data_IF_519022118436
#
_entry.id   IF_519022118436
#
_cell.length_a   1.000
_cell.length_b   1.000
_cell.length_c   1.000
_cell.angle_alpha   90.00
_cell.angle_beta   90.00
_cell.angle_gamma   90.00
#
_symmetry.space_group_name_H-M   'P 1'
#
loop_
_entity.id
_entity.type
_entity.pdbx_description
1 polymer ?
#
# COMPACT_ATOMS: atom_id res chain seq x y z
N UNK A 1 5.92 -62.87 -39.84
CA UNK A 1 4.56 -62.89 -39.07
C UNK A 1 3.87 -61.37 -38.76
N UNK A 2 3.03 -61.03 -39.19
CA UNK A 2 2.35 -59.86 -39.00
C UNK A 2 1.95 -59.66 -37.64
N UNK A 3 1.95 -59.23 -36.96
CA UNK A 3 1.29 -59.01 -35.27
C UNK A 3 -0.32 -58.53 -35.25
N UNK A 4 -1.17 -59.85 -34.71
CA UNK A 4 -2.09 -58.91 -34.96
C UNK A 4 -2.49 -57.64 -34.04
N UNK A 5 -3.43 -57.22 -34.46
CA UNK A 5 -3.48 -55.60 -33.61
C UNK A 5 -4.66 -55.79 -32.67
N UNK A 6 -4.50 -55.60 -31.28
CA UNK A 6 -5.12 -55.70 -29.98
C UNK A 6 -6.85 -55.46 -29.95
N UNK A 7 -6.88 -54.51 -30.74
CA UNK A 7 -8.32 -54.21 -30.85
C UNK A 7 -8.29 -54.20 -32.42
N UNK A 8 -9.73 -54.30 -32.95
CA UNK A 8 -11.01 -54.69 -34.15
C UNK A 8 -11.28 -53.65 -34.68
N UNK A 9 -11.83 -53.31 -33.62
CA UNK A 9 -13.22 -51.87 -34.21
C UNK A 9 -12.33 -50.35 -33.38
N UNK A 10 -12.78 -49.32 -33.90
CA UNK A 10 -12.48 -47.93 -33.29
C UNK A 10 -13.20 -47.66 -32.12
N UNK A 11 -14.24 -48.20 -31.96
CA UNK A 11 -14.85 -48.22 -30.52
C UNK A 11 -14.20 -48.88 -29.11
N UNK A 12 -13.86 -50.17 -29.13
CA UNK A 12 -13.01 -50.65 -28.40
C UNK A 12 -11.65 -50.08 -28.34
N UNK A 13 -10.97 -49.36 -29.00
CA UNK A 13 -9.83 -48.82 -29.15
C UNK A 13 -10.26 -47.26 -28.01
N UNK A 14 -11.42 -46.36 -28.74
CA UNK A 14 -11.97 -45.50 -27.41
C UNK A 14 -12.09 -45.79 -26.53
N UNK A 15 -12.71 -46.87 -25.87
CA UNK A 15 -12.71 -47.58 -24.79
C UNK A 15 -11.61 -47.74 -23.49
N UNK A 16 -10.94 -48.47 -24.36
CA UNK A 16 -9.29 -48.77 -23.73
C UNK A 16 -8.76 -47.21 -23.65
N UNK A 17 -8.80 -46.34 -24.27
CA UNK A 17 -7.88 -45.42 -23.86
C UNK A 17 -8.46 -44.62 -22.90
N UNK A 18 -9.71 -44.67 -22.65
CA UNK A 18 -10.70 -43.74 -21.86
C UNK A 18 -10.38 -45.00 -20.26
N UNK A 19 -10.35 -46.50 -20.53
CA UNK A 19 -9.93 -46.85 -19.23
C UNK A 19 -8.75 -46.27 -18.53
N UNK A 20 -7.51 -46.44 -19.99
CA UNK A 20 -6.36 -46.22 -19.39
C UNK A 20 -6.25 -44.36 -19.10
N UNK A 21 -7.04 -43.60 -19.52
CA UNK A 21 -6.83 -42.23 -19.01
C UNK A 21 -7.60 -41.81 -17.34
N UNK A 22 -8.37 -43.06 -17.66
CA UNK A 22 -9.10 -42.53 -16.16
C UNK A 22 -8.39 -43.55 -15.01
N UNK A 23 -7.30 -44.05 -15.10
CA UNK A 23 -6.63 -45.18 -14.38
C UNK A 23 -5.53 -43.60 -14.35
N UNK A 24 -4.77 -43.40 -15.45
CA UNK A 24 -3.75 -42.26 -15.19
C UNK A 24 -4.01 -41.10 -14.53
N UNK A 25 -5.59 -40.48 -14.52
CA UNK A 25 -6.02 -39.32 -13.48
C UNK A 25 -6.05 -39.77 -12.25
N UNK A 26 -6.73 -41.23 -11.65
CA UNK A 26 -6.69 -41.92 -10.57
C UNK A 26 -5.38 -41.85 -9.51
N UNK A 27 -4.53 -42.05 -9.93
CA UNK A 27 -3.35 -42.57 -9.51
C UNK A 27 -2.69 -40.91 -9.23
N UNK A 28 -3.13 -40.30 -10.74
CA UNK A 28 -1.46 -39.00 -10.79
C UNK A 28 -2.64 -37.32 -10.13
N UNK A 29 -3.96 -37.94 -9.51
CA UNK A 29 -4.81 -37.07 -9.37
C UNK A 29 -4.30 -35.84 -8.58
N UNK A 30 -3.22 -36.10 -7.45
CA UNK A 30 -2.74 -35.40 -6.42
C UNK A 30 -1.70 -34.34 -6.89
N UNK A 31 -0.74 -35.29 -8.09
CA UNK A 31 0.15 -34.35 -8.70
C UNK A 31 -0.50 -33.05 -9.86
N UNK A 32 -1.47 -33.93 -10.37
CA UNK A 32 -2.08 -32.88 -10.75
C UNK A 32 -3.09 -31.38 -10.24
N UNK A 33 -3.47 -32.10 -9.25
CA UNK A 33 -3.96 -31.00 -8.70
C UNK A 33 -2.95 -29.93 -7.88
N UNK A 34 -1.78 -30.18 -7.82
CA UNK A 34 -0.88 -29.68 -6.88
C UNK A 34 0.02 -29.31 -7.81
N UNK A 35 0.08 -29.17 -9.06
CA UNK A 35 0.81 -28.18 -10.21
C UNK A 35 -0.45 -27.56 -10.96
N UNK A 36 -1.37 -27.39 -11.12
CA UNK A 36 -2.34 -26.65 -10.80
C UNK A 36 -2.63 -25.71 -10.28
N UNK A 37 -2.36 -26.31 -9.25
CA UNK A 37 -2.35 -25.17 -7.78
C UNK A 37 -1.12 -24.24 -7.89
N UNK A 38 0.00 -24.82 -8.27
CA UNK A 38 1.40 -24.15 -7.83
C UNK A 38 0.97 -23.13 -9.20
N UNK A 39 0.21 -23.53 -10.80
CA UNK A 39 0.17 -22.65 -11.57
C UNK A 39 -0.32 -21.69 -11.70
N UNK A 40 -1.59 -21.51 -10.53
CA UNK A 40 -3.00 -20.46 -10.32
C UNK A 40 -1.92 -19.75 -9.18
N UNK A 41 -1.21 -20.43 -7.93
CA UNK A 41 -0.38 -18.77 -7.63
C UNK A 41 0.86 -18.77 -8.67
N UNK A 42 1.31 -18.86 -8.82
CA UNK A 42 2.10 -17.98 -10.02
C UNK A 42 1.60 -17.47 -10.73
N UNK A 43 0.54 -17.73 -11.19
CA UNK A 43 -0.41 -16.68 -11.99
C UNK A 43 -1.00 -15.11 -10.85
N UNK A 44 -1.50 -15.75 -10.09
CA UNK A 44 -1.28 -14.71 -9.45
C UNK A 44 -0.42 -13.55 -8.61
N UNK A 45 0.72 -14.30 -8.07
CA UNK A 45 2.22 -13.78 -8.04
C UNK A 45 2.82 -12.24 -9.15
N UNK A 46 2.68 -13.42 -10.44
CA UNK A 46 2.64 -12.02 -11.82
C UNK A 46 1.77 -10.92 -11.58
N UNK A 47 0.80 -11.60 -11.36
CA UNK A 47 -0.68 -10.53 -11.40
C UNK A 47 -0.25 -9.46 -10.16
N UNK A 48 0.27 -9.69 -9.34
CA UNK A 48 0.55 -8.97 -8.28
C UNK A 48 1.64 -7.83 -8.51
N UNK A 49 2.79 -8.73 -8.67
CA UNK A 49 4.16 -7.88 -9.53
C UNK A 49 3.37 -6.46 -10.38
N UNK A 50 3.08 -7.11 -11.61
CA UNK A 50 2.38 -6.04 -12.28
C UNK A 50 1.76 -4.88 -11.59
N UNK A 51 0.96 -5.28 -10.58
CA UNK A 51 -0.29 -4.07 -10.15
C UNK A 51 0.94 -3.25 -9.22
N UNK A 52 2.03 -3.98 -8.64
CA UNK A 52 3.25 -3.35 -7.76
C UNK A 52 3.97 -1.97 -8.73
N UNK A 53 4.47 -2.75 -9.84
CA UNK A 53 4.89 -1.73 -11.13
C UNK A 53 3.98 -0.77 -11.28
N UNK A 54 3.05 -1.13 -11.46
CA UNK A 54 2.06 -0.22 -12.04
C UNK A 54 1.79 1.11 -10.76
N UNK A 55 2.14 0.43 -9.76
CA UNK A 55 1.69 1.73 -8.14
C UNK A 55 2.87 2.47 -8.29
N UNK A 56 4.06 2.13 -8.40
CA UNK A 56 5.71 2.51 -8.43
C UNK A 56 6.05 3.37 -9.14
N UNK A 57 5.02 3.23 -10.95
CA UNK A 57 5.21 3.82 -11.66
C UNK A 57 4.02 5.35 -11.70
N UNK A 58 3.00 4.66 -11.58
CA UNK A 58 2.34 5.85 -11.24
C UNK A 58 2.53 7.12 -9.86
N UNK A 59 3.34 6.34 -8.99
CA UNK A 59 3.88 7.03 -7.42
C UNK A 59 5.12 8.58 -7.99
N UNK A 60 6.01 7.70 -9.10
CA UNK A 60 6.85 8.22 -9.88
C UNK A 60 6.47 9.49 -10.85
N UNK A 61 5.68 9.02 -11.47
CA UNK A 61 4.80 10.06 -12.58
C UNK A 61 3.87 11.35 -11.76
N UNK A 62 3.58 11.42 -10.57
CA UNK A 62 3.15 12.14 -10.00
C UNK A 62 3.94 12.37 -9.18
N UNK A 63 5.15 11.90 -8.68
CA UNK A 63 6.13 13.22 -8.37
C UNK A 63 6.59 14.47 -9.45
N UNK A 64 6.90 13.62 -10.65
CA UNK A 64 7.41 14.56 -11.07
C UNK A 64 6.51 15.68 -12.03
N UNK A 65 5.10 15.42 -12.03
CA UNK A 65 4.38 16.43 -12.01
C UNK A 65 4.38 17.36 -11.07
N UNK A 66 3.93 16.85 -9.90
CA UNK A 66 4.19 17.83 -8.72
C UNK A 66 5.50 18.24 -8.40
N UNK A 67 7.04 18.04 -8.57
CA UNK A 67 7.96 18.96 -8.97
C UNK A 67 7.66 20.06 -10.12
N UNK A 68 6.53 20.32 -10.89
CA UNK A 68 6.63 21.31 -11.72
C UNK A 68 5.38 22.11 -11.50
N UNK A 69 4.65 21.66 -10.91
CA UNK A 69 3.56 22.87 -10.02
C UNK A 69 4.43 23.45 -8.98
N UNK A 70 5.38 22.65 -8.52
CA UNK A 70 5.96 23.64 -6.83
C UNK A 70 6.62 24.38 -7.40
N UNK A 71 7.13 24.42 -8.85
CA UNK A 71 7.71 25.84 -9.22
C UNK A 71 6.74 26.96 -9.44
N UNK A 72 5.35 26.54 -9.33
CA UNK A 72 4.39 27.57 -10.16
C UNK A 72 3.43 28.15 -8.63
N UNK A 73 3.52 27.16 -7.29
CA UNK A 73 2.75 27.80 -6.52
C UNK A 73 3.54 29.07 -5.51
N UNK A 74 4.53 29.44 -6.43
CA UNK A 74 5.37 30.03 -5.02
C UNK A 74 4.91 31.20 -4.53
N UNK A 75 4.29 31.77 -5.53
CA UNK A 75 3.82 33.54 -5.25
C UNK A 75 3.24 34.04 -3.50
N UNK A 76 3.79 34.90 -3.31
CA UNK A 76 3.32 35.83 -2.19
C UNK A 76 2.26 35.07 -1.00
N UNK A 77 2.74 34.15 -0.43
CA UNK A 77 2.14 33.84 0.78
C UNK A 77 2.98 33.40 2.25
N UNK A 78 2.46 34.02 3.62
CA UNK A 78 3.10 34.17 4.79
C UNK A 78 3.65 32.24 4.92
N UNK A 79 4.87 32.10 5.19
CA UNK A 79 4.89 30.57 5.25
C UNK A 79 4.20 30.24 6.67
N UNK A 80 4.12 30.97 7.93
CA UNK A 80 4.23 30.71 9.13
C UNK A 80 2.64 30.44 8.89
N UNK A 81 1.96 31.26 8.21
CA UNK A 81 0.09 31.23 8.27
C UNK A 81 -0.22 29.76 7.57
N UNK A 82 0.56 29.58 6.30
CA UNK A 82 0.88 28.22 5.65
C UNK A 82 1.05 26.82 6.89
N UNK A 83 2.16 26.93 6.93
CA UNK A 83 2.28 25.60 8.10
C UNK A 83 1.07 25.61 9.11
N UNK A 84 0.55 26.60 9.46
CA UNK A 84 -0.60 27.07 10.49
C UNK A 84 -2.00 25.97 9.59
N UNK A 85 -1.78 26.34 8.98
CA UNK A 85 -3.14 25.74 7.66
C UNK A 85 -3.07 24.15 7.46
N UNK A 86 -2.05 23.59 7.09
CA UNK A 86 -1.50 22.82 7.29
C UNK A 86 -1.98 21.87 8.04
N UNK A 87 -1.25 22.22 9.54
CA UNK A 87 -1.05 21.48 10.72
C UNK A 87 -2.59 21.07 11.12
N UNK A 88 -3.47 22.29 10.51
CA UNK A 88 -4.94 21.76 11.04
C UNK A 88 -5.60 21.06 10.11
N UNK A 89 -4.83 21.39 8.83
CA UNK A 89 -5.28 20.07 7.76
C UNK A 89 -5.51 19.00 8.26
N UNK A 90 -4.26 18.79 8.37
CA UNK A 90 -3.65 17.62 9.43
C UNK A 90 -4.64 17.27 10.73
N UNK A 91 -5.08 17.61 11.21
CA UNK A 91 -5.86 18.01 12.70
C UNK A 91 -7.16 17.37 12.15
N UNK A 92 -7.50 17.92 10.88
CA UNK A 92 -9.44 17.73 10.39
C UNK A 92 -9.27 16.71 9.90
N UNK A 93 -8.20 16.43 9.20
CA UNK A 93 -8.26 14.43 8.58
C UNK A 93 -7.88 13.58 9.35
N UNK A 94 -7.26 13.86 10.45
CA UNK A 94 -6.73 12.80 11.51
C UNK A 94 -7.59 12.65 12.77
N UNK A 95 -8.91 13.93 12.72
CA UNK A 95 -9.66 13.94 13.51
C UNK A 95 -9.24 14.25 15.09
N UNK A 96 -7.86 14.75 15.22
CA UNK A 96 -6.95 15.48 16.40
C UNK A 96 -6.11 14.39 16.84
N UNK A 97 -6.07 12.97 16.19
CA UNK A 97 -5.33 11.46 16.49
C UNK A 97 -5.04 11.21 15.38
N UNK A 98 -3.55 11.41 14.66
CA UNK A 98 -3.52 10.75 13.50
C UNK A 98 -2.73 9.25 13.48
N UNK A 99 -2.52 8.85 15.26
CA UNK A 99 -2.61 7.12 15.54
C UNK A 99 -4.11 6.77 14.93
N UNK A 100 -5.17 7.47 15.72
CA UNK A 100 -6.94 6.85 15.62
C UNK A 100 -6.92 6.43 13.98
N UNK A 101 -6.76 7.53 13.70
CA UNK A 101 -7.12 7.63 12.34
C UNK A 101 -6.28 6.63 10.93
N UNK A 102 -4.90 6.61 11.50
CA UNK A 102 -3.72 5.25 11.39
C UNK A 102 -4.81 3.54 11.45
N UNK A 103 -5.39 3.62 12.46
CA UNK A 103 -6.53 2.64 13.13
C UNK A 103 -7.63 2.43 12.02
N UNK A 104 -8.44 3.47 11.56
CA UNK A 104 -8.85 3.69 11.02
C UNK A 104 -8.76 3.24 10.08
N UNK A 105 -7.76 3.84 8.67
CA UNK A 105 -7.40 3.49 7.82
C UNK A 105 -7.29 1.92 7.62
N UNK A 106 -6.27 1.46 8.28
CA UNK A 106 -6.16 0.23 8.80
C UNK A 106 -7.33 -1.33 8.27
N UNK A 107 -8.35 -1.01 9.52
CA UNK A 107 -9.24 -1.44 9.21
C UNK A 107 -10.11 -0.86 7.52
N UNK A 108 -10.36 -0.25 7.31
CA UNK A 108 -11.21 -0.04 6.29
C UNK A 108 -10.53 -1.11 5.17
N UNK A 109 -9.30 -0.90 4.93
CA UNK A 109 -8.39 -2.12 4.61
C UNK A 109 -8.59 -3.19 4.32
N UNK A 110 -8.52 -3.81 5.72
CA UNK A 110 -8.94 -5.07 6.28
C UNK A 110 -10.51 -5.14 5.76
N UNK A 111 -11.48 -4.64 5.84
CA UNK A 111 -12.52 -4.71 5.83
C UNK A 111 -12.93 -5.07 3.98
N UNK A 112 -12.51 -4.00 3.72
CA UNK A 112 -12.66 -4.24 1.77
C UNK A 112 -11.79 -5.69 1.65
N UNK A 113 -10.69 -5.85 1.81
CA UNK A 113 -9.57 -7.19 1.23
C UNK A 113 -10.92 -8.08 1.80
N UNK A 114 -11.44 -8.06 2.95
CA UNK A 114 -12.40 -9.60 3.12
C UNK A 114 -13.73 -9.94 2.32
N UNK A 115 -14.20 -8.63 1.67
CA UNK A 115 -15.31 -8.62 1.48
C UNK A 115 -15.35 -9.20 -0.20
N UNK A 116 -13.94 -9.38 -0.55
CA UNK A 116 -13.23 -10.17 -1.83
C UNK A 116 -13.84 -9.41 -3.87
N UNK A 117 -15.49 -8.32 -3.31
CA UNK A 117 -16.19 -8.28 -4.21
C UNK A 117 -16.20 -7.06 -5.00
N UNK A 118 -15.61 -5.80 -4.20
CA UNK A 118 -15.29 -4.47 -4.47
C UNK A 118 -13.88 -4.11 -4.86
N UNK A 119 -13.45 -5.04 -5.57
CA UNK A 119 -11.62 -4.37 -5.81
C UNK A 119 -11.84 -3.00 -6.61
N UNK A 120 -12.24 -2.01 -5.65
CA UNK A 120 -12.27 -0.49 -5.95
C UNK A 120 -10.63 0.37 -6.08
N UNK A 121 -10.95 0.62 -7.00
CA UNK A 121 -9.58 1.33 -8.40
C UNK A 121 -8.71 2.28 -7.14
N UNK A 122 -8.76 2.25 -6.06
CA UNK A 122 -7.87 2.97 -5.04
C UNK A 122 -8.24 2.32 -3.80
N UNK A 123 -6.87 2.11 -3.26
CA UNK A 123 -6.95 1.38 -2.01
C UNK A 123 -6.79 2.40 -0.87
N UNK A 124 -7.27 2.20 0.20
CA UNK A 124 -7.80 3.36 1.41
C UNK A 124 -6.39 4.28 2.03
N UNK A 125 -4.91 2.98 1.90
CA UNK A 125 -3.87 3.18 1.92
C UNK A 125 -3.31 4.14 0.88
N UNK A 126 -3.52 3.75 -0.39
CA UNK A 126 -2.85 5.35 -1.19
C UNK A 126 -3.40 6.04 -1.01
N UNK A 127 -5.07 6.60 -0.95
CA UNK A 127 -5.82 7.93 -0.61
C UNK A 127 -5.11 8.28 0.87
N UNK A 128 -4.87 7.12 1.88
CA UNK A 128 -4.03 8.38 2.94
C UNK A 128 -2.91 8.61 2.56
N UNK A 129 -1.70 7.66 1.83
CA UNK A 129 -0.48 8.06 1.74
C UNK A 129 -0.36 9.61 0.66
N UNK A 130 -1.68 9.75 -0.27
CA UNK A 130 -1.86 10.55 -0.85
C UNK A 130 -1.81 12.12 -0.01
N UNK A 131 -3.15 12.12 0.90
CA UNK A 131 -2.79 12.81 1.42
C UNK A 131 -2.05 13.18 2.30
N UNK A 132 -1.44 12.83 2.88
CA UNK A 132 -0.29 13.27 4.09
C UNK A 132 0.51 13.60 2.86
N UNK A 133 1.03 12.84 2.19
CA UNK A 133 2.28 13.16 0.79
C UNK A 133 2.24 15.09 0.63
N UNK A 134 0.55 14.93 0.03
CA UNK A 134 0.49 16.64 -0.24
C UNK A 134 0.52 17.41 0.67
N UNK A 135 0.54 17.17 2.15
CA UNK A 135 0.66 17.92 3.17
C UNK A 135 1.95 17.99 3.49
N UNK A 136 2.63 16.91 2.93
CA UNK A 136 4.01 17.05 3.59
C UNK A 136 5.16 17.80 2.49
N UNK A 137 4.87 17.74 1.27
CA UNK A 137 5.01 18.75 0.38
C UNK A 137 4.98 20.11 0.89
N UNK A 138 3.59 20.48 0.77
CA UNK A 138 3.45 21.79 1.38
C UNK A 138 4.36 22.39 2.43
N UNK A 139 4.25 21.22 3.52
CA UNK A 139 4.89 21.49 5.07
C UNK A 139 6.37 21.81 4.32
N UNK A 140 7.25 20.87 3.21
CA UNK A 140 8.64 21.29 3.25
C UNK A 140 9.15 22.39 2.34
N UNK A 141 7.93 22.74 1.46
CA UNK A 141 7.80 24.12 1.01
C UNK A 141 8.21 25.20 1.22
N UNK A 142 7.10 25.60 2.95
CA UNK A 142 7.21 26.38 3.46
C UNK A 142 8.53 26.46 4.40
N UNK A 143 8.38 24.95 5.16
CA UNK A 143 9.66 25.59 5.80
C UNK A 143 10.92 25.74 5.34
N UNK A 144 11.40 25.07 4.46
CA UNK A 144 12.28 25.81 3.41
C UNK A 144 12.36 27.38 2.85
N UNK A 145 11.35 27.96 3.18
CA UNK A 145 10.81 29.39 2.89
C UNK A 145 11.68 29.80 4.44
N UNK A 146 11.31 29.16 5.00
CA UNK A 146 11.30 29.89 6.58
C UNK A 146 12.68 30.24 6.96
N UNK A 147 13.50 29.07 6.92
CA UNK A 147 14.70 28.79 6.61
C UNK A 147 15.08 29.58 5.95
N UNK A 148 15.38 30.28 4.62
CA UNK A 148 15.92 31.02 4.00
C UNK A 148 15.37 32.48 4.24
N UNK A 149 14.07 33.01 4.57
CA UNK A 149 13.52 34.18 5.03
C UNK A 149 14.22 34.60 6.39
N UNK A 150 14.52 33.91 7.60
CA UNK A 150 14.34 33.54 8.75
C UNK A 150 15.56 32.67 9.83
N UNK A 151 16.69 32.03 8.57
CA UNK A 151 17.56 31.27 9.44
C UNK A 151 16.94 30.17 10.61
N UNK A 152 17.39 29.54 11.20
CA UNK A 152 17.43 28.78 11.62
C UNK A 152 16.48 29.30 13.21
N UNK A 153 15.64 29.53 13.14
CA UNK A 153 14.77 30.24 14.33
C UNK A 153 13.59 29.15 15.19
N UNK A 154 12.81 29.57 15.71
CA UNK A 154 11.74 28.43 16.57
C UNK A 154 10.60 28.23 15.72
N UNK A 155 10.56 29.02 14.72
CA UNK A 155 9.63 28.85 13.50
C UNK A 155 9.83 27.72 12.49
N UNK A 156 11.35 27.93 11.99
CA UNK A 156 11.80 26.75 11.25
C UNK A 156 12.37 25.38 11.95
N UNK A 157 12.20 25.55 13.17
CA UNK A 157 12.62 24.25 14.16
C UNK A 157 11.03 23.76 14.03
N UNK A 158 10.17 24.57 14.75
CA UNK A 158 8.62 23.87 14.24
C UNK A 158 8.23 23.33 13.21
N UNK A 159 7.88 24.39 12.40
CA UNK A 159 8.03 23.70 10.85
C UNK A 159 8.74 22.30 10.48
N UNK A 160 9.97 22.27 10.41
CA UNK A 160 10.93 20.62 10.58
C UNK A 160 10.27 19.86 11.80
N UNK A 161 10.04 19.88 12.53
CA UNK A 161 9.31 18.91 13.47
C UNK A 161 7.42 18.74 13.13
N UNK A 162 7.13 19.53 12.48
CA UNK A 162 5.90 19.03 11.77
C UNK A 162 5.83 17.97 10.48
N UNK A 163 7.11 18.87 9.46
CA UNK A 163 7.51 18.14 8.52
C UNK A 163 8.17 16.17 8.64
N UNK A 164 8.79 16.31 10.45
CA UNK A 164 9.16 15.07 10.87
C UNK A 164 8.03 14.28 11.15
N UNK A 165 7.10 14.92 11.58
CA UNK A 165 5.81 14.54 12.26
C UNK A 165 4.98 13.54 11.05
N UNK A 166 4.76 14.19 10.13
CA UNK A 166 4.40 13.70 8.57
C UNK A 166 4.83 12.95 8.11
N UNK A 167 6.11 12.91 7.95
CA UNK A 167 6.69 11.75 7.51
C UNK A 167 7.04 10.31 8.10
N UNK A 168 6.55 10.42 9.60
CA UNK A 168 6.46 9.31 10.46
C UNK A 168 5.20 8.58 10.19
N UNK A 169 4.19 9.67 10.15
CA UNK A 169 3.11 9.20 9.52
C UNK A 169 2.77 8.00 8.10
N UNK A 170 3.56 8.74 6.96
CA UNK A 170 3.69 7.77 5.88
C UNK A 170 4.57 6.81 5.94
N UNK A 171 5.58 7.11 6.59
CA UNK A 171 6.08 5.85 6.80
C UNK A 171 5.45 4.34 8.01
N UNK A 172 4.17 4.73 8.80
CA UNK A 172 3.49 3.98 9.06
C UNK A 172 2.12 3.85 8.07
N UNK A 173 1.80 4.31 7.02
CA UNK A 173 1.14 4.10 6.05
C UNK A 173 2.09 2.82 5.08
N UNK A 174 3.45 3.09 4.54
CA UNK A 174 4.07 2.40 3.78
C UNK A 174 4.03 1.11 4.61
N UNK A 175 4.48 1.02 5.84
CA UNK A 175 4.19 -0.34 6.08
C UNK A 175 3.30 -1.14 6.38
N UNK A 176 1.93 -0.82 6.13
CA UNK A 176 0.94 -0.86 5.89
C UNK A 176 0.92 -1.61 4.82
N UNK A 177 1.26 -0.87 3.69
CA UNK A 177 1.25 -1.50 2.43
C UNK A 177 2.31 -2.62 2.43
N UNK A 178 3.54 -2.40 3.04
CA UNK A 178 4.00 -3.32 2.59
C UNK A 178 4.33 -4.92 3.55
N UNK A 179 2.91 -4.78 4.50
CA UNK A 179 2.20 -5.91 4.77
C UNK A 179 1.44 -6.20 3.92
N UNK A 180 0.93 -5.30 3.32
CA UNK A 180 -0.49 -5.86 2.09
C UNK A 180 0.54 -6.10 0.93
N UNK A 181 1.56 -6.89 0.52
CA UNK A 181 2.32 -7.07 -0.56
C UNK A 181 3.43 -8.28 -0.05
N UNK A 182 3.38 -8.37 1.64
CA UNK A 182 3.89 -9.68 1.65
C UNK A 182 3.20 -10.57 1.79
N UNK A 183 3.22 -12.18 0.69
CA UNK A 183 2.29 -13.11 0.48
C UNK A 183 2.06 -13.55 1.33
N UNK A 184 2.89 -14.12 2.69
CA UNK A 184 2.86 -14.45 3.77
C UNK A 184 2.33 -14.11 5.25
N UNK A 185 2.53 -12.63 5.29
CA UNK A 185 2.09 -11.62 6.28
C UNK A 185 1.23 -11.08 5.99
N UNK A 186 -0.02 -11.32 5.93
CA UNK A 186 -1.61 -10.83 6.16
C UNK A 186 -1.60 -9.29 6.72
N UNK A 187 -2.07 -8.00 6.29
CA UNK A 187 -1.94 -7.13 7.32
C UNK A 187 -2.73 -7.58 8.42
N UNK A 188 -3.72 -8.52 8.74
CA UNK A 188 -4.87 -8.46 9.43
C UNK A 188 -3.98 -9.41 10.75
N UNK A 189 -3.25 -9.99 10.11
CA UNK A 189 -2.55 -10.90 10.92
C UNK A 189 -1.69 -10.04 11.69
N UNK A 190 -0.87 -9.43 11.17
CA UNK A 190 0.35 -8.22 11.26
C UNK A 190 -0.39 -7.05 12.75
N UNK A 191 -1.48 -6.61 12.35
CA UNK A 191 -2.38 -5.78 13.17
C UNK A 191 -2.70 -6.29 14.51
N UNK A 192 -3.10 -7.88 13.93
CA UNK A 192 -3.60 -8.57 15.88
C UNK A 192 -2.29 -8.83 16.60
N UNK A 193 -1.19 -9.37 15.70
CA UNK A 193 0.08 -9.21 16.55
C UNK A 193 0.89 -8.20 16.95
N UNK A 194 0.39 -6.89 16.68
CA UNK A 194 0.50 -5.36 17.35
C UNK A 194 2.17 -5.46 16.60
N UNK A 195 2.58 -5.74 15.24
CA UNK A 195 3.88 -5.78 14.54
C UNK A 195 3.42 -4.61 13.27
N UNK A 196 2.86 -3.44 13.51
CA UNK A 196 2.71 -1.99 12.98
C UNK A 196 2.88 -1.15 13.40
N UNK A 197 3.92 -0.54 13.18
CA UNK A 197 4.70 0.96 13.80
C UNK A 197 3.72 1.76 14.22
N UNK A 198 2.51 1.95 13.90
CA UNK A 198 1.59 2.82 14.47
C UNK A 198 1.04 2.57 15.53
N UNK A 199 1.25 1.09 16.06
CA UNK A 199 0.62 0.69 17.41
C UNK A 199 1.90 0.42 18.56
N UNK A 200 2.83 0.75 18.19
CA UNK A 200 4.34 0.92 18.80
C UNK A 200 3.66 2.59 18.99
N UNK A 201 3.89 2.55 21.40
CA UNK A 201 3.50 3.44 22.20
C UNK A 201 4.47 4.37 21.66
N UNK A 202 5.18 4.41 21.67
CA UNK A 202 6.63 5.50 21.21
C UNK A 202 5.96 6.30 20.18
N UNK A 203 6.02 5.78 19.12
CA UNK A 203 5.62 5.94 17.36
C UNK A 203 4.18 6.72 17.80
N UNK A 204 2.80 6.77 18.65
CA UNK A 204 1.61 6.99 19.02
C UNK A 204 2.27 8.33 19.68
N UNK A 205 2.88 8.21 20.52
CA UNK A 205 3.29 9.42 21.56
C UNK A 205 3.94 10.68 20.38
N UNK A 206 4.69 10.03 19.81
CA UNK A 206 5.23 10.95 18.72
C UNK A 206 4.49 11.74 17.18
N UNK A 207 3.88 10.61 16.63
CA UNK A 207 2.74 11.66 15.75
C UNK A 207 1.54 11.73 16.42
N UNK A 208 1.47 11.82 17.60
CA UNK A 208 -0.03 12.65 18.18
C UNK A 208 0.75 13.98 18.99
N UNK A 209 1.98 13.80 19.09
CA UNK A 209 2.00 15.67 19.75
C UNK A 209 1.93 16.77 18.95
N UNK A 210 1.02 17.13 19.34
CA UNK A 210 0.64 18.65 18.62
C UNK A 210 1.60 19.36 18.89
N UNK A 211 2.21 20.16 17.58
CA UNK A 211 3.12 21.11 17.65
C UNK A 211 2.94 22.01 17.85
N UNK A 212 2.98 22.68 18.88
CA UNK A 212 2.58 24.25 19.15
C UNK A 212 2.99 25.01 18.30
N UNK A 213 2.42 25.44 16.70
CA UNK A 213 2.76 26.61 16.67
C UNK A 213 2.34 28.01 17.26
N UNK A 214 3.44 28.85 17.33
CA UNK A 214 2.65 30.11 18.26
C UNK A 214 1.78 30.58 17.52
N UNK A 215 0.94 31.57 17.99
CA UNK A 215 0.01 32.75 17.61
C UNK A 215 0.58 33.44 16.87
#
# INVERSE_FOLDING_TARGET
MARAKLYTTKTALKESRRIKSAKYYRKNREKILAQKQQERDEARRQEDLKFIERLREKRLNKWREEQKDLAREVSDQDPLGRIKFLNHSLARISGGKPSAWLETVCHQYIQIRAHEATRTSASPVDNATTMVNNLLRGANIFCDRLLNSYGVNDYYRRASMFCRRLRWIVRCLEDMEYRVLDLDDDLAKAYQEKRLSFQDPSTQQWIDRQSPIPE
#
